data_IF_913962880622
#
_entry.id   IF_913962880622
#
_cell.length_a   1.000
_cell.length_b   1.000
_cell.length_c   1.000
_cell.angle_alpha   90.00
_cell.angle_beta   90.00
_cell.angle_gamma   90.00
#
_symmetry.space_group_name_H-M   'P 1'
#
loop_
_entity.id
_entity.type
_entity.pdbx_description
1 polymer ?
#
# COMPACT_ATOMS: atom_id res chain seq x y z
N UNK A 1 -13.52 -44.33 22.41
CA UNK A 1 -12.45 -44.17 21.23
C UNK A 1 -12.97 -43.56 20.06
N UNK A 2 -14.15 -42.16 20.14
CA UNK A 2 -14.26 -41.79 19.02
C UNK A 2 -13.94 -40.03 19.30
N UNK A 3 -13.85 -39.60 20.26
CA UNK A 3 -12.87 -38.11 20.49
C UNK A 3 -11.54 -37.78 19.99
N UNK A 4 -10.71 -39.26 19.87
CA UNK A 4 -8.92 -39.18 18.99
C UNK A 4 -9.48 -38.72 17.70
N UNK A 5 -10.38 -39.10 16.89
CA UNK A 5 -10.93 -39.13 15.51
C UNK A 5 -11.23 -37.59 15.05
N UNK A 6 -11.67 -37.27 16.33
CA UNK A 6 -12.48 -35.52 15.77
C UNK A 6 -11.08 -34.27 16.11
N UNK A 7 -10.47 -35.26 17.07
CA UNK A 7 -9.10 -34.28 17.11
C UNK A 7 -8.33 -33.87 16.32
N UNK A 8 -7.97 -35.30 15.50
CA UNK A 8 -6.70 -34.95 14.15
C UNK A 8 -7.61 -34.24 12.77
N UNK A 9 -9.45 -34.39 12.79
CA UNK A 9 -10.00 -33.88 11.60
C UNK A 9 -9.79 -32.21 12.06
N UNK A 10 -9.49 -32.03 13.20
CA UNK A 10 -9.56 -30.63 13.34
C UNK A 10 -8.28 -29.45 13.47
N UNK A 11 -7.11 -30.52 13.19
CA UNK A 11 -5.79 -30.48 12.76
C UNK A 11 -5.26 -29.86 11.48
N UNK A 12 -6.44 -30.70 10.87
CA UNK A 12 -5.89 -31.02 9.01
C UNK A 12 -6.76 -29.68 8.12
N UNK A 13 -7.89 -29.23 9.11
CA UNK A 13 -8.54 -28.26 8.48
C UNK A 13 -7.82 -26.64 8.90
N UNK A 14 -7.43 -26.41 9.88
CA UNK A 14 -6.47 -25.56 10.59
C UNK A 14 -5.27 -25.14 9.48
N UNK A 15 -4.47 -26.27 9.01
CA UNK A 15 -3.45 -26.33 8.43
C UNK A 15 -3.83 -25.64 6.86
N UNK A 16 -5.02 -25.94 5.83
CA UNK A 16 -5.03 -25.69 4.44
C UNK A 16 -6.13 -23.98 4.86
N UNK A 17 -6.30 -23.60 5.44
CA UNK A 17 -6.76 -22.21 5.45
C UNK A 17 -5.83 -21.12 5.73
N UNK A 18 -4.11 -21.24 6.25
CA UNK A 18 -3.18 -20.32 6.16
C UNK A 18 -2.27 -20.47 5.28
N UNK A 19 -2.34 -20.28 3.54
CA UNK A 19 -1.49 -20.06 2.56
C UNK A 19 -2.05 -19.09 1.66
N UNK A 20 -2.49 -17.82 2.12
CA UNK A 20 -2.85 -16.83 1.21
C UNK A 20 -1.19 -17.06 0.63
N UNK A 21 -1.25 -17.52 -0.61
CA UNK A 21 -0.11 -16.93 -1.77
C UNK A 21 -0.06 -16.08 -1.87
N UNK A 22 1.17 -15.24 -1.68
CA UNK A 22 0.80 -14.03 -1.88
C UNK A 22 1.67 -13.99 -3.44
N UNK A 23 1.05 -13.51 -4.20
CA UNK A 23 0.63 -13.25 -5.76
C UNK A 23 2.12 -12.79 -5.94
N UNK A 24 2.97 -13.43 -6.33
CA UNK A 24 4.50 -12.69 -6.79
C UNK A 24 3.94 -11.79 -7.77
N UNK A 25 3.67 -10.66 -7.71
CA UNK A 25 3.51 -9.77 -8.40
C UNK A 25 4.78 -9.48 -9.39
N UNK A 26 4.57 -9.81 -10.95
CA UNK A 26 5.61 -10.18 -12.11
C UNK A 26 6.33 -8.33 -11.99
N UNK A 27 7.19 -8.27 -12.05
CA UNK A 27 8.07 -6.99 -11.77
C UNK A 27 7.72 -6.39 -13.47
N UNK A 28 7.28 -5.33 -13.22
CA UNK A 28 6.79 -4.39 -14.22
C UNK A 28 7.96 -3.34 -14.80
N UNK A 29 7.92 -2.60 -15.96
CA UNK A 29 8.73 -1.49 -16.21
C UNK A 29 8.05 -0.64 -16.94
N UNK A 30 8.72 0.53 -16.68
CA UNK A 30 8.59 1.70 -17.57
C UNK A 30 9.18 1.55 -18.73
N UNK A 31 8.63 2.49 -19.84
CA UNK A 31 9.36 3.25 -21.23
C UNK A 31 11.01 2.93 -21.10
N UNK A 32 11.70 3.32 -20.24
CA UNK A 32 12.63 3.59 -19.44
C UNK A 32 13.48 2.33 -18.99
N UNK A 33 12.56 1.73 -19.32
CA UNK A 33 13.06 -0.04 -18.38
C UNK A 33 13.51 0.42 -16.72
N UNK A 34 12.98 1.22 -15.82
CA UNK A 34 12.41 1.82 -14.42
C UNK A 34 11.68 0.99 -13.89
N UNK A 35 11.89 0.17 -12.77
CA UNK A 35 10.38 -0.45 -11.75
C UNK A 35 9.77 0.20 -11.77
N UNK A 36 8.06 -0.40 -11.82
CA UNK A 36 6.93 0.18 -11.71
C UNK A 36 6.17 -0.76 -10.34
N UNK A 37 5.55 -0.20 -9.73
CA UNK A 37 4.88 -0.76 -9.02
C UNK A 37 3.54 -0.23 -8.82
N UNK A 38 2.19 -0.66 -8.01
CA UNK A 38 1.14 0.07 -7.52
C UNK A 38 1.53 1.48 -6.69
N UNK A 39 1.26 2.69 -7.33
CA UNK A 39 1.18 3.71 -6.56
C UNK A 39 -0.56 4.16 -6.19
N UNK A 40 -0.10 4.40 -4.83
CA UNK A 40 -1.81 5.08 -4.33
C UNK A 40 -1.63 5.78 -3.38
N UNK A 41 -2.42 7.02 -2.98
CA UNK A 41 -2.21 7.73 -1.77
C UNK A 41 -3.80 7.65 -0.71
N UNK A 42 -3.61 8.23 0.10
CA UNK A 42 -4.69 8.06 1.44
C UNK A 42 -5.03 9.44 1.53
N UNK A 43 -6.47 9.90 2.16
CA UNK A 43 -6.41 10.80 2.74
C UNK A 43 -5.36 11.61 3.36
N UNK A 44 -5.57 12.52 3.61
CA UNK A 44 -4.42 13.20 4.96
C UNK A 44 -4.68 12.59 6.35
N UNK A 45 -5.74 12.83 7.06
CA UNK A 45 -5.82 12.59 8.21
C UNK A 45 -5.22 10.83 8.22
N UNK A 46 -5.30 10.31 6.98
CA UNK A 46 -4.78 8.80 7.32
C UNK A 46 -6.17 7.62 7.72
N UNK A 47 -7.15 8.31 7.24
CA UNK A 47 -8.40 7.45 7.42
C UNK A 47 -8.97 6.47 5.81
N UNK A 48 -9.73 5.91 5.82
CA UNK A 48 -10.21 5.40 4.65
C UNK A 48 -9.14 4.57 3.69
N UNK A 49 -9.46 3.76 2.60
CA UNK A 49 -8.47 3.19 2.04
C UNK A 49 -7.47 4.08 1.17
N UNK A 50 -6.45 3.56 0.48
CA UNK A 50 -5.33 3.83 -0.48
C UNK A 50 -6.57 4.29 -1.78
N UNK A 51 -6.18 5.35 -2.52
CA UNK A 51 -7.03 5.90 -3.52
C UNK A 51 -5.72 5.22 -4.32
N UNK A 52 -6.39 4.47 -5.75
CA UNK A 52 -5.22 4.39 -7.05
C UNK A 52 -4.94 5.53 -7.38
N UNK A 53 -3.41 5.53 -7.76
CA UNK A 53 -2.55 6.21 -8.72
C UNK A 53 -2.19 5.98 -9.61
N UNK A 54 -1.99 4.80 -9.86
CA UNK A 54 -2.16 3.71 -11.45
C UNK A 54 -0.65 3.11 -11.06
N UNK A 55 0.38 2.33 -12.25
CA UNK A 55 1.16 1.58 -11.81
C UNK A 55 2.41 3.03 -12.37
N UNK A 56 3.22 3.51 -11.49
CA UNK A 56 4.03 4.57 -11.39
C UNK A 56 5.33 3.56 -11.20
N UNK A 57 6.09 4.59 -11.71
CA UNK A 57 7.79 4.44 -11.03
C UNK A 57 7.89 5.40 -9.49
N UNK A 58 8.99 5.24 -8.89
CA UNK A 58 9.14 5.66 -7.90
C UNK A 58 8.92 7.25 -7.74
N UNK A 59 9.55 7.80 -8.53
CA UNK A 59 9.62 8.88 -8.46
C UNK A 59 8.76 10.15 -9.29
N UNK A 60 8.00 9.48 -10.35
CA UNK A 60 6.25 9.52 -10.71
C UNK A 60 5.51 9.67 -9.58
N UNK A 61 5.43 8.44 -9.47
CA UNK A 61 4.58 8.18 -8.06
C UNK A 61 4.82 9.23 -6.65
N UNK A 62 6.17 9.83 -6.16
CA UNK A 62 6.16 10.59 -5.32
C UNK A 62 5.73 12.02 -6.48
N UNK A 63 6.23 12.25 -7.35
CA UNK A 63 5.75 13.50 -7.90
C UNK A 63 3.90 13.78 -7.76
N UNK A 64 3.30 12.45 -8.25
CA UNK A 64 1.79 12.44 -8.46
C UNK A 64 1.24 12.55 -6.95
N UNK A 65 1.53 12.04 -5.94
CA UNK A 65 1.53 12.31 -4.34
C UNK A 65 1.74 13.97 -3.87
N UNK A 66 2.37 14.16 -4.20
CA UNK A 66 3.10 16.08 -3.90
C UNK A 66 2.07 16.58 -4.95
N UNK A 67 1.85 16.70 -5.92
CA UNK A 67 0.75 17.12 -6.48
C UNK A 67 -0.82 17.19 -5.70
N UNK A 68 -0.90 16.33 -5.63
CA UNK A 68 -2.25 16.10 -4.59
C UNK A 68 -2.24 16.37 -3.25
N UNK A 69 -1.09 16.58 -3.04
CA UNK A 69 -1.12 17.29 -1.25
C UNK A 69 -1.49 18.32 -0.87
N UNK A 70 -1.57 18.98 -2.22
CA UNK A 70 -2.52 20.89 -1.77
C UNK A 70 -3.71 20.78 -2.00
N UNK A 71 -4.32 19.69 -2.15
CA UNK A 71 -5.65 19.15 -1.78
C UNK A 71 -6.19 18.82 -0.50
N UNK A 72 -7.41 19.73 -0.20
CA UNK A 72 -7.69 19.32 1.36
C UNK A 72 -7.86 17.94 1.52
N UNK A 73 -8.38 17.26 0.51
CA UNK A 73 -8.43 16.05 1.40
C UNK A 73 -7.44 15.59 1.97
N UNK A 74 -6.15 15.62 0.78
CA UNK A 74 -4.88 14.66 0.76
C UNK A 74 -3.48 15.31 1.74
N UNK A 75 -3.94 16.65 1.99
CA UNK A 75 -3.49 17.44 3.14
C UNK A 75 -3.16 16.98 4.54
N UNK A 76 -2.22 16.51 4.44
CA UNK A 76 -1.99 16.10 6.39
C UNK A 76 -1.35 17.51 6.93
N UNK A 77 -2.10 18.31 8.09
CA UNK A 77 -1.10 19.52 8.40
C UNK A 77 -0.96 18.97 10.33
N UNK A 78 0.64 19.17 9.60
CA UNK A 78 1.90 19.33 11.30
C UNK A 78 2.46 20.32 11.83
N UNK A 79 1.76 20.22 12.80
CA UNK A 79 2.32 21.94 13.30
C UNK A 79 3.90 21.95 12.95
N UNK A 80 4.78 21.03 13.54
CA UNK A 80 6.28 21.88 13.24
C UNK A 80 6.85 21.08 11.70
N UNK A 81 5.93 20.92 11.34
CA UNK A 81 6.59 19.86 9.81
C UNK A 81 5.76 20.54 8.50
N UNK A 82 5.08 21.58 8.88
CA UNK A 82 3.89 21.97 7.85
C UNK A 82 3.14 20.91 7.17
N UNK A 83 2.81 21.35 6.09
CA UNK A 83 1.55 20.19 5.57
C UNK A 83 2.73 18.90 4.76
N UNK A 84 2.25 17.84 4.96
CA UNK A 84 2.56 16.80 3.95
C UNK A 84 1.16 15.56 3.70
N UNK A 85 2.04 14.30 2.79
CA UNK A 85 0.71 13.65 2.02
C UNK A 85 1.51 12.34 2.23
N UNK A 86 0.28 11.12 2.43
CA UNK A 86 1.26 9.72 2.29
C UNK A 86 0.54 8.89 1.24
N UNK A 87 1.66 8.29 0.48
CA UNK A 87 1.03 7.44 -0.66
C UNK A 87 1.87 5.84 -0.25
N UNK A 88 1.58 5.38 -0.95
CA UNK A 88 2.27 3.93 -1.22
C UNK A 88 2.58 3.42 -2.29
N UNK A 89 4.23 2.67 -2.42
CA UNK A 89 4.63 2.42 -3.96
C UNK A 89 5.38 0.93 -3.29
N UNK A 90 4.99 -0.36 -3.81
CA UNK A 90 5.95 -1.44 -3.13
C UNK A 90 5.18 -1.42 -1.50
N UNK A 91 6.14 -0.69 -0.64
CA UNK A 91 6.45 -0.64 0.81
C UNK A 91 5.66 0.30 1.14
N UNK A 92 5.75 2.10 0.97
CA UNK A 92 5.31 3.39 1.34
C UNK A 92 6.16 4.44 0.96
N UNK A 93 5.56 5.63 0.65
CA UNK A 93 6.23 6.90 0.23
C UNK A 93 5.49 7.75 1.48
N UNK A 94 6.17 8.28 2.34
CA UNK A 94 5.72 9.49 3.00
C UNK A 94 6.11 10.37 2.10
N UNK A 95 5.60 11.79 1.58
CA UNK A 95 5.92 12.51 1.46
C UNK A 95 6.33 13.99 2.30
N UNK A 96 7.13 14.69 1.55
CA UNK A 96 7.83 15.74 3.25
C UNK A 96 7.10 17.27 2.83
N UNK A 97 7.51 17.70 3.47
CA UNK A 97 6.91 19.26 3.81
C UNK A 97 6.36 19.43 2.11
N UNK A 98 4.76 19.59 1.56
CA UNK A 98 4.50 19.96 0.64
C UNK A 98 4.80 21.49 0.41
N UNK A 99 5.40 22.13 -0.87
CA UNK A 99 5.93 23.17 -1.23
C UNK A 99 4.75 24.62 -0.83
#
# INVERSE_FOLDING_TARGET
>A
MKLLKYLLLFQTILLIGCSKKKVQENATFDRRGKPTKLCSIRAGDGRGPYKPLGRLNERECKKSISKLCNEELYKQIHRTKGHFARGKYGERIMIGTCP
#
